data_IF_339831351464
#
_entry.id   IF_339831351464
#
_cell.length_a   1.000
_cell.length_b   1.000
_cell.length_c   1.000
_cell.angle_alpha   90.00
_cell.angle_beta   90.00
_cell.angle_gamma   90.00
#
_symmetry.space_group_name_H-M   'P 1'
#
loop_
_entity.id
_entity.type
_entity.pdbx_description
1 polymer ?
#
# COMPACT_ATOMS: atom_id res chain seq x y z
N UNK A 1 7.29 5.26 -2.64
CA UNK A 1 8.36 5.14 -3.11
C UNK A 1 9.32 6.53 -3.92
N UNK A 2 10.61 6.53 -4.07
CA UNK A 2 11.44 7.64 -4.17
C UNK A 2 11.86 6.63 -5.48
N UNK A 3 11.39 7.45 -6.66
CA UNK A 3 11.98 7.04 -8.42
C UNK A 3 12.29 8.35 -9.08
N UNK A 4 13.17 8.16 -9.70
CA UNK A 4 13.76 9.29 -10.22
C UNK A 4 14.03 10.96 -10.05
N UNK A 5 13.98 10.70 -8.99
CA UNK A 5 13.80 12.49 -7.47
C UNK A 5 12.59 12.55 -7.79
N UNK A 6 11.58 11.98 -7.07
CA UNK A 6 10.40 12.17 -7.22
C UNK A 6 9.49 11.17 -6.45
N UNK A 7 8.63 11.38 -5.96
CA UNK A 7 7.77 9.98 -5.07
C UNK A 7 6.56 9.49 -6.33
N UNK A 8 6.73 8.18 -5.92
CA UNK A 8 6.35 7.04 -7.14
C UNK A 8 5.17 5.91 -6.07
N UNK A 9 4.15 5.60 -6.52
CA UNK A 9 2.83 4.74 -5.80
C UNK A 9 2.52 3.32 -6.85
N UNK A 10 2.93 2.07 -6.33
CA UNK A 10 2.40 1.45 -6.78
C UNK A 10 1.84 0.20 -6.08
N UNK A 11 0.43 -0.48 -6.46
CA UNK A 11 -0.06 -1.48 -6.22
C UNK A 11 0.61 -2.64 -5.43
N UNK A 12 0.00 -2.94 -4.63
CA UNK A 12 0.77 -4.25 -3.56
C UNK A 12 -0.23 -4.84 -2.85
N UNK A 13 0.12 -6.36 -2.72
CA UNK A 13 -0.61 -7.56 -2.33
C UNK A 13 0.40 -7.37 -1.14
N UNK A 14 0.32 -7.58 0.19
CA UNK A 14 1.26 -7.59 1.07
C UNK A 14 0.45 -8.36 1.80
N UNK A 15 1.37 -9.20 3.24
CA UNK A 15 0.67 -10.07 4.38
C UNK A 15 1.58 -9.14 5.17
N UNK A 16 0.93 -9.35 6.62
CA UNK A 16 1.53 -8.19 8.05
C UNK A 16 2.13 -9.84 8.44
N UNK A 17 3.41 -9.47 9.12
CA UNK A 17 3.90 -10.83 9.97
C UNK A 17 4.97 -9.96 10.48
N UNK A 18 5.16 -11.10 11.72
CA UNK A 18 6.06 -10.19 12.59
C UNK A 18 5.92 -8.92 13.17
N UNK A 19 4.71 -8.27 13.45
CA UNK A 19 4.88 -6.86 13.41
C UNK A 19 5.32 -5.61 12.25
N UNK A 20 5.62 -6.34 11.20
CA UNK A 20 6.29 -6.19 9.67
C UNK A 20 5.32 -5.96 8.50
N UNK A 21 5.10 -5.87 7.35
CA UNK A 21 4.74 -5.95 6.33
C UNK A 21 5.93 -7.26 5.53
N UNK A 22 5.43 -7.94 4.47
CA UNK A 22 5.83 -8.52 3.75
C UNK A 22 5.50 -8.55 2.42
N UNK A 23 5.68 -8.39 1.39
CA UNK A 23 5.21 -8.61 -0.04
C UNK A 23 6.10 -9.19 -1.09
N UNK A 24 5.71 -9.66 -2.25
CA UNK A 24 6.22 -10.46 -3.12
C UNK A 24 6.60 -9.93 -4.15
N UNK A 25 7.52 -9.50 -5.32
CA UNK A 25 7.62 -8.84 -6.32
C UNK A 25 8.48 -9.38 -7.36
N UNK A 26 8.11 -8.95 -8.95
CA UNK A 26 9.44 -9.03 -9.87
C UNK A 26 10.92 -7.92 -9.89
N UNK A 27 11.58 -8.37 -10.28
CA UNK A 27 12.45 -7.27 -10.41
C UNK A 27 11.87 -6.07 -11.48
N UNK A 28 12.47 -4.88 -11.02
CA UNK A 28 11.74 -4.11 -11.43
C UNK A 28 12.16 -2.60 -11.04
N UNK A 29 11.61 -1.32 -11.19
CA UNK A 29 11.76 0.46 -10.96
C UNK A 29 11.20 -0.37 -9.22
N UNK A 30 9.63 -0.89 -9.16
CA UNK A 30 9.19 -0.81 -7.72
C UNK A 30 10.14 -2.00 -6.69
N UNK A 31 10.86 -2.82 -6.94
CA UNK A 31 11.84 -3.33 -6.20
C UNK A 31 13.38 -2.69 -6.05
N UNK A 32 13.65 -1.74 -6.83
CA UNK A 32 14.54 -1.20 -6.68
C UNK A 32 14.91 0.08 -5.76
N UNK A 33 13.42 1.03 -5.70
CA UNK A 33 12.91 2.05 -5.18
C UNK A 33 12.67 1.52 -3.86
N UNK A 34 12.02 0.16 -3.59
CA UNK A 34 11.85 -0.05 -2.18
C UNK A 34 13.00 -0.15 -1.42
N UNK A 35 14.03 -0.94 -2.02
CA UNK A 35 15.91 -1.32 -1.78
C UNK A 35 16.35 0.04 -1.98
N UNK A 36 16.21 1.28 -1.95
CA UNK A 36 16.68 2.23 -1.77
C UNK A 36 17.10 2.95 -0.36
N UNK A 37 17.78 3.50 0.07
CA UNK A 37 17.90 4.23 1.33
C UNK A 37 16.89 5.22 1.65
N UNK A 38 15.90 5.54 0.44
CA UNK A 38 14.85 6.28 0.79
C UNK A 38 13.71 5.24 1.89
N UNK A 39 12.88 6.28 2.43
CA UNK A 39 11.97 5.54 3.74
C UNK A 39 10.73 5.49 2.16
N UNK A 40 10.49 4.48 2.83
CA UNK A 40 9.29 4.08 2.09
C UNK A 40 7.57 4.26 2.78
N UNK A 41 6.32 4.49 2.31
CA UNK A 41 5.34 4.45 2.55
C UNK A 41 4.33 3.16 2.43
N UNK A 42 3.10 3.09 2.93
CA UNK A 42 2.11 1.83 2.48
C UNK A 42 0.90 2.53 3.48
N UNK A 43 -0.07 2.65 2.46
CA UNK A 43 -1.49 2.96 2.42
C UNK A 43 -2.64 1.93 2.51
N UNK A 44 -3.70 1.77 3.16
CA UNK A 44 -4.57 0.76 3.23
C UNK A 44 -5.51 1.30 4.18
N UNK A 45 -6.83 0.99 3.06
CA UNK A 45 -8.21 1.89 3.62
C UNK A 45 -9.00 0.93 3.49
N UNK A 46 -10.22 0.80 3.74
CA UNK A 46 -11.55 0.07 3.90
C UNK A 46 -12.50 0.61 4.24
N UNK A 47 -13.39 0.48 3.85
CA UNK A 47 -15.13 0.55 4.43
C UNK A 47 -15.81 -0.41 5.01
N UNK A 48 -16.58 -0.55 6.05
CA UNK A 48 -17.85 -1.36 6.64
C UNK A 48 -18.76 -1.01 6.29
N UNK A 49 -19.50 -1.68 5.39
CA UNK A 49 -20.89 -1.57 5.20
C UNK A 49 -21.71 -1.52 6.23
N UNK A 50 -21.72 -2.55 7.59
CA UNK A 50 -23.00 -2.71 8.22
C UNK A 50 -22.98 -1.30 8.98
N UNK A 51 -21.38 -1.14 9.60
CA UNK A 51 -21.31 0.33 10.46
C UNK A 51 -21.42 1.70 10.12
N UNK A 52 -21.60 1.65 8.61
CA UNK A 52 -20.76 2.94 7.90
C UNK A 52 -20.01 3.62 8.60
N UNK A 53 -18.52 2.92 8.58
CA UNK A 53 -17.59 3.62 8.82
C UNK A 53 -16.49 3.04 8.02
N UNK A 54 -15.76 4.23 7.78
CA UNK A 54 -14.36 4.02 6.86
C UNK A 54 -13.30 3.96 7.92
N UNK A 55 -12.15 3.61 7.62
CA UNK A 55 -10.88 3.09 8.36
C UNK A 55 -9.89 3.28 7.05
N UNK A 56 -8.71 4.06 7.46
CA UNK A 56 -7.68 3.89 6.85
C UNK A 56 -5.90 3.99 7.86
N UNK A 57 -5.11 3.41 7.31
CA UNK A 57 -3.99 2.71 7.88
C UNK A 57 -2.76 3.64 7.18
N UNK A 58 -2.06 4.29 7.61
CA UNK A 58 -0.84 4.99 7.06
C UNK A 58 0.26 4.03 7.66
N UNK A 59 1.26 3.38 6.76
CA UNK A 59 2.44 3.17 7.63
C UNK A 59 3.78 3.39 7.00
N UNK A 60 4.55 4.10 7.77
CA UNK A 60 5.80 4.55 7.32
C UNK A 60 7.22 3.78 7.76
N UNK A 61 8.12 3.41 7.36
CA UNK A 61 9.50 2.50 7.53
C UNK A 61 10.56 2.71 6.49
N UNK A 62 11.42 1.07 6.31
CA UNK A 62 12.38 1.14 5.30
C UNK A 62 12.16 -0.20 4.80
N UNK A 63 12.04 -0.24 3.56
CA UNK A 63 12.05 -1.57 2.97
C UNK A 63 13.43 -2.60 3.21
N UNK A 64 13.39 -4.15 3.14
CA UNK A 64 14.69 -4.85 3.12
C UNK A 64 14.24 -5.98 2.27
N UNK A 65 15.38 -6.57 1.64
CA UNK A 65 15.06 -8.08 0.65
C UNK A 65 15.16 -8.91 1.91
N UNK A 66 14.45 -10.03 1.89
CA UNK A 66 14.42 -10.79 2.60
C UNK A 66 15.31 -11.67 1.55
N UNK A 67 16.69 -12.49 2.40
CA UNK A 67 17.55 -13.31 2.09
C UNK A 67 18.33 -14.49 2.67
N UNK A 68 17.84 -14.69 4.13
CA UNK A 68 17.99 -15.51 4.86
C UNK A 68 16.96 -16.73 4.51
N UNK A 69 17.76 -17.92 4.38
CA UNK A 69 16.94 -19.49 3.97
C UNK A 69 15.81 -19.35 5.21
N UNK A 70 16.38 -18.93 5.90
CA UNK A 70 15.23 -19.92 7.58
C UNK A 70 14.61 -18.72 7.06
N UNK A 71 14.50 -17.32 7.41
CA UNK A 71 13.28 -16.48 7.61
C UNK A 71 12.59 -16.47 5.90
N UNK A 72 13.38 -17.11 4.82
CA UNK A 72 12.44 -16.93 3.65
C UNK A 72 11.39 -18.14 4.28
N UNK A 73 11.86 -19.26 4.35
CA UNK A 73 10.61 -20.19 4.47
C UNK A 73 9.52 -20.12 5.81
N UNK A 74 10.04 -19.36 6.90
CA UNK A 74 8.74 -19.02 8.20
C UNK A 74 8.02 -17.62 7.23
N UNK A 75 8.45 -17.21 6.00
CA UNK A 75 7.93 -16.55 4.82
C UNK A 75 6.98 -16.34 4.30
N UNK A 76 7.22 -18.07 2.87
CA UNK A 76 6.53 -18.73 1.67
C UNK A 76 5.25 -19.32 2.38
N UNK A 77 4.77 -19.58 3.75
CA UNK A 77 3.54 -19.79 4.17
C UNK A 77 2.83 -18.86 4.46
N UNK A 78 3.05 -17.43 4.70
CA UNK A 78 2.14 -16.34 4.27
C UNK A 78 1.63 -16.54 2.90
N UNK A 79 0.14 -16.28 3.16
CA UNK A 79 -0.98 -16.12 1.43
C UNK A 79 -0.56 -14.77 1.05
N UNK A 80 0.89 -14.64 0.19
CA UNK A 80 0.93 -13.72 -0.65
C UNK A 80 0.56 -14.24 -1.72
N UNK A 81 -0.78 -13.91 -2.85
CA UNK A 81 -1.28 -14.08 -3.93
C UNK A 81 -1.09 -12.85 -4.66
N UNK A 82 -0.23 -12.73 -5.42
CA UNK A 82 -0.14 -12.20 -6.32
C UNK A 82 -1.17 -11.98 -7.67
N UNK A 83 -1.93 -10.76 -7.76
CA UNK A 83 -3.10 -10.96 -8.69
C UNK A 83 -2.87 -11.09 -10.29
N UNK A 84 -1.26 -10.41 -10.53
CA UNK A 84 -0.30 -10.65 -11.58
C UNK A 84 0.27 -11.56 -12.16
N UNK A 85 0.33 -12.51 -13.00
CA UNK A 85 0.84 -13.64 -13.14
C UNK A 85 2.09 -12.99 -13.58
N UNK A 86 3.74 -14.13 -13.21
CA UNK A 86 4.81 -13.89 -13.44
C UNK A 86 5.62 -14.69 -12.42
N UNK A 87 7.30 -14.63 -13.00
CA UNK A 87 8.28 -14.61 -11.73
C UNK A 87 8.39 -13.74 -10.70
N UNK A 88 7.80 -13.63 -9.63
CA UNK A 88 7.81 -13.00 -8.72
C UNK A 88 8.82 -12.95 -7.23
N UNK A 89 10.14 -13.71 -7.54
CA UNK A 89 10.66 -13.82 -6.63
C UNK A 89 11.69 -13.62 -5.90
N UNK A 90 11.04 -12.37 -5.63
CA UNK A 90 12.18 -11.42 -4.43
C UNK A 90 11.00 -11.48 -3.13
N UNK A 91 11.06 -11.11 -2.01
CA UNK A 91 10.36 -11.22 -0.98
C UNK A 91 11.34 -9.94 -0.51
N UNK A 92 10.45 -9.20 0.15
CA UNK A 92 10.88 -7.84 0.35
C UNK A 92 9.89 -7.57 1.69
N UNK A 93 10.43 -7.33 3.10
CA UNK A 93 10.26 -6.97 4.48
C UNK A 93 9.80 -5.34 4.05
N UNK A 94 9.25 -5.04 4.78
CA UNK A 94 8.72 -3.64 5.19
C UNK A 94 8.78 -3.58 6.65
N UNK A 95 9.75 -2.71 7.51
CA UNK A 95 10.06 -2.33 8.95
C UNK A 95 9.50 -0.82 9.33
N UNK A 96 8.37 -1.26 9.51
CA UNK A 96 7.66 0.08 10.12
C UNK A 96 8.15 0.82 11.38
N UNK A 97 8.64 1.93 10.96
CA UNK A 97 8.91 3.02 11.79
C UNK A 97 7.96 4.03 12.62
N UNK A 98 7.03 4.65 12.03
CA UNK A 98 5.52 4.84 12.01
C UNK A 98 4.25 4.10 11.54
N UNK A 99 3.57 3.96 12.86
CA UNK A 99 1.99 3.64 11.93
C UNK A 99 0.96 4.68 12.57
N UNK A 100 0.16 5.11 11.53
CA UNK A 100 -1.20 5.60 12.25
C UNK A 100 -2.24 5.43 11.49
N UNK A 101 -3.47 5.50 12.49
CA UNK A 101 -4.78 4.69 11.59
C UNK A 101 -5.88 5.56 12.10
N UNK A 102 -7.06 5.63 11.82
CA UNK A 102 -8.04 6.62 11.80
C UNK A 102 -9.48 5.33 11.63
N UNK A 103 -10.26 5.74 12.11
CA UNK A 103 -11.88 5.34 11.92
C UNK A 103 -12.48 6.14 12.04
N UNK A 104 -13.30 6.61 11.19
CA UNK A 104 -14.59 7.35 11.26
C UNK A 104 -16.21 7.31 10.69
N UNK A 105 -17.10 7.79 10.98
CA UNK A 105 -18.74 7.08 10.75
C UNK A 105 -17.95 7.99 9.16
N UNK A 106 -19.11 7.19 7.67
CA UNK A 106 -18.88 8.09 6.51
C UNK A 106 -20.40 9.10 7.21
N UNK A 107 -19.85 10.11 6.81
CA UNK A 107 -21.08 11.01 6.37
C UNK A 107 -22.04 10.93 5.09
N UNK A 108 -23.45 11.58 5.11
CA UNK A 108 -24.13 11.84 4.07
C UNK A 108 -23.09 12.41 3.21
N UNK A 109 -22.75 11.59 1.75
CA UNK A 109 -22.40 12.56 0.09
C UNK A 109 -22.92 13.68 0.05
N UNK A 110 -24.54 14.00 0.32
CA UNK A 110 -25.00 15.27 0.64
C UNK A 110 -24.28 16.41 1.44
N UNK A 111 -23.75 16.21 2.15
CA UNK A 111 -22.90 17.27 2.68
C UNK A 111 -21.74 18.42 1.92
N UNK A 112 -20.89 17.57 0.81
CA UNK A 112 -20.02 17.87 0.03
C UNK A 112 -20.56 18.73 -1.11
N UNK A 113 -22.27 18.21 -1.50
CA UNK A 113 -22.78 19.06 -2.90
C UNK A 113 -22.96 20.46 -2.22
N UNK A 114 -22.63 21.10 -3.67
CA UNK A 114 -22.68 22.76 -3.61
C UNK A 114 -24.06 22.88 -4.71
N UNK A 115 -23.80 24.04 -5.22
CA UNK A 115 -24.45 24.64 -5.77
C UNK A 115 -24.21 24.19 -7.65
N UNK A 116 -23.00 23.89 -7.65
CA UNK A 116 -22.06 23.72 -8.99
C UNK A 116 -22.18 22.18 -9.07
N UNK A 117 -22.17 21.51 -7.96
CA UNK A 117 -21.90 20.26 -8.18
C UNK A 117 -23.03 19.35 -9.15
N UNK A 118 -23.42 19.80 -9.70
CA UNK A 118 -24.69 19.46 -10.62
C UNK A 118 -24.29 20.05 -11.77
N UNK A 119 -23.61 21.21 -12.04
CA UNK A 119 -23.43 21.64 -12.98
C UNK A 119 -22.93 21.24 -14.04
N UNK A 120 -23.03 20.99 -15.13
CA UNK A 120 -22.02 20.11 -16.59
C UNK A 120 -21.37 21.21 -17.09
N UNK A 121 -20.34 20.67 -16.32
CA UNK A 121 -18.54 21.92 -17.36
C UNK A 121 -18.83 21.38 -18.56
N UNK A 122 -19.50 22.68 -19.42
CA UNK A 122 -18.94 22.72 -20.88
C UNK A 122 -17.90 22.21 -21.62
N UNK A 123 -18.11 21.44 -22.56
CA UNK A 123 -17.10 20.76 -23.36
C UNK A 123 -16.29 21.72 -23.85
N UNK A 124 -14.75 22.44 -22.96
CA UNK A 124 -13.66 22.87 -23.46
C UNK A 124 -13.78 22.21 -24.95
N UNK A 125 -13.66 23.34 -26.20
CA UNK A 125 -13.16 22.99 -27.10
C UNK A 125 -11.66 23.46 -27.40
#
# INVERSE_FOLDING_TARGET
MWVDDHPDIFPLNYAVDHGTLVFRSGRGTKVSAALSDAPVALEVDGYEAPSREAWSVVIKGRAEGIREIDELMDTVDLPLFPWQAGAKNLFIRLVPTHVSGRRFPVVDPAMWQTPFSNVRRSPSE
#
